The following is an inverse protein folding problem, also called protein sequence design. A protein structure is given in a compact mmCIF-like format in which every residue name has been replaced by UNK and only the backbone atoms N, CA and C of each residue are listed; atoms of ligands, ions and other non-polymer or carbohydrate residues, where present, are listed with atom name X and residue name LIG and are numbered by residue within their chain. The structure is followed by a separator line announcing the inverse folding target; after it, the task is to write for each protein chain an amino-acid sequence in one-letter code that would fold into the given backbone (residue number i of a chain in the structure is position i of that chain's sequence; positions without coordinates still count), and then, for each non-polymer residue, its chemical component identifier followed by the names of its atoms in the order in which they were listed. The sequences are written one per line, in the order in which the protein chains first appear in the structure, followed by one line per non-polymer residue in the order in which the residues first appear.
data_IF_318947394287
#
_entry.id   IF_318947394287
#
_cell.length_a   1.000
_cell.length_b   1.000
_cell.length_c   1.000
_cell.angle_alpha   90.00
_cell.angle_beta   90.00
_cell.angle_gamma   90.00
#
_symmetry.space_group_name_H-M   'P 1'
#
loop_
_entity.id
_entity.type
_entity.pdbx_description
1 polymer ?
#
# COMPACT_ATOMS: atom_id res chain seq x y z
N UNK A 1 -25.11 24.37 -68.95
CA UNK A 1 -26.06 24.47 -68.80
C UNK A 1 -26.27 22.75 -67.37
N UNK A 2 -26.31 23.50 -66.50
CA UNK A 2 -26.87 23.12 -65.70
C UNK A 2 -26.34 22.91 -64.14
N UNK A 3 -26.57 23.80 -63.43
CA UNK A 3 -26.42 24.27 -61.70
C UNK A 3 -26.38 23.23 -60.75
N UNK A 4 -25.28 22.81 -59.83
CA UNK A 4 -25.51 22.52 -59.09
C UNK A 4 -25.45 22.58 -57.89
N UNK A 5 -26.32 23.22 -56.73
CA UNK A 5 -26.24 23.59 -55.90
C UNK A 5 -25.13 22.59 -54.56
N UNK A 6 -24.79 23.45 -53.89
CA UNK A 6 -24.28 22.83 -52.28
C UNK A 6 -25.21 22.67 -51.15
N UNK A 7 -25.20 21.45 -50.98
CA UNK A 7 -25.55 21.18 -49.55
C UNK A 7 -25.05 21.75 -48.15
N UNK A 8 -25.61 22.29 -47.50
CA UNK A 8 -25.32 22.79 -45.94
C UNK A 8 -25.22 21.75 -45.60
N UNK A 9 -23.68 21.42 -45.02
CA UNK A 9 -23.20 20.47 -43.71
C UNK A 9 -23.70 21.53 -42.19
N UNK A 10 -24.95 21.06 -41.54
CA UNK A 10 -25.02 21.77 -40.50
C UNK A 10 -24.13 21.22 -39.60
N UNK A 11 -23.53 21.82 -38.57
CA UNK A 11 -22.33 21.98 -37.46
C UNK A 11 -22.89 21.10 -36.49
N UNK A 12 -23.81 21.17 -36.04
CA UNK A 12 -24.97 20.40 -35.07
C UNK A 12 -24.47 18.70 -34.77
N UNK A 13 -24.13 17.74 -36.01
CA UNK A 13 -24.13 16.37 -35.66
C UNK A 13 -22.41 16.33 -35.63
N UNK A 14 -21.77 17.25 -35.52
CA UNK A 14 -19.99 17.16 -35.25
C UNK A 14 -19.86 17.27 -33.79
N UNK A 15 -20.74 18.01 -33.47
CA UNK A 15 -20.80 18.53 -31.86
C UNK A 15 -21.56 17.41 -30.88
N UNK A 16 -22.11 16.60 -31.28
CA UNK A 16 -23.06 15.63 -30.78
C UNK A 16 -22.35 14.45 -30.30
N UNK A 17 -21.40 14.15 -31.39
CA UNK A 17 -20.70 12.94 -31.76
C UNK A 17 -19.54 13.45 -31.41
N UNK A 18 -18.36 14.24 -30.45
CA UNK A 18 -17.78 14.68 -29.41
C UNK A 18 -18.00 15.10 -28.43
N UNK A 19 -19.36 15.03 -28.21
CA UNK A 19 -20.28 15.16 -26.91
C UNK A 19 -20.26 13.69 -26.46
N UNK A 20 -20.94 12.81 -27.15
CA UNK A 20 -20.97 11.25 -26.97
C UNK A 20 -19.71 10.40 -26.59
N UNK A 21 -18.23 11.01 -27.75
CA UNK A 21 -17.25 10.26 -27.36
C UNK A 21 -16.44 11.34 -26.39
N UNK A 22 -16.85 12.24 -25.56
CA UNK A 22 -16.22 12.23 -24.51
C UNK A 22 -17.00 11.52 -22.87
N UNK A 23 -18.40 11.77 -23.33
CA UNK A 23 -19.07 10.77 -22.66
C UNK A 23 -18.80 9.47 -22.29
N UNK A 24 -18.85 8.65 -23.69
CA UNK A 24 -17.92 7.30 -23.83
C UNK A 24 -16.46 7.27 -22.99
N UNK A 25 -15.71 8.36 -23.15
CA UNK A 25 -14.68 8.36 -22.74
C UNK A 25 -14.02 8.59 -20.72
N UNK A 26 -15.45 9.16 -20.45
CA UNK A 26 -15.16 9.64 -19.31
C UNK A 26 -16.32 8.74 -18.65
N UNK A 27 -16.58 7.50 -19.12
CA UNK A 27 -16.70 6.02 -18.23
C UNK A 27 -15.44 6.17 -17.09
N UNK A 28 -15.17 7.28 -16.04
CA UNK A 28 -14.27 6.54 -15.11
C UNK A 28 -14.57 5.10 -14.86
N UNK A 29 -13.80 3.84 -14.83
CA UNK A 29 -14.23 2.93 -14.22
C UNK A 29 -14.62 3.00 -13.14
N UNK A 30 -15.48 3.04 -12.57
CA UNK A 30 -16.32 2.61 -11.11
C UNK A 30 -15.18 1.85 -9.96
N UNK A 31 -14.67 2.72 -8.66
CA UNK A 31 -13.72 1.89 -8.74
C UNK A 31 -14.66 0.60 -7.99
N UNK A 32 -13.77 -0.63 -8.86
CA UNK A 32 -14.22 -1.88 -8.35
C UNK A 32 -14.02 -2.14 -6.68
N UNK A 33 -15.16 -2.82 -5.79
CA UNK A 33 -14.71 -2.94 -4.55
C UNK A 33 -15.13 -4.42 -4.17
N UNK A 34 -14.67 -5.11 -3.35
CA UNK A 34 -15.46 -6.63 -2.53
C UNK A 34 -15.91 -6.28 -1.87
N UNK A 35 -16.94 -7.06 -1.57
CA UNK A 35 -17.22 -7.46 0.02
C UNK A 35 -16.29 -7.65 1.02
N UNK A 36 -15.34 -8.81 0.53
CA UNK A 36 -14.11 -9.11 1.50
C UNK A 36 -12.78 -8.08 1.51
N UNK A 37 -13.15 -6.83 1.30
CA UNK A 37 -12.24 -5.84 1.25
C UNK A 37 -11.68 -5.57 2.45
N UNK A 38 -12.91 -5.49 3.74
CA UNK A 38 -12.27 -5.28 4.96
C UNK A 38 -11.43 -6.21 5.36
N UNK A 39 -11.43 -7.03 5.22
CA UNK A 39 -10.32 -8.56 5.54
C UNK A 39 -9.09 -8.86 5.19
N UNK A 40 -8.70 -7.95 3.92
CA UNK A 40 -7.57 -8.00 3.37
C UNK A 40 -6.20 -7.67 4.34
N UNK A 41 -6.64 -7.29 5.36
CA UNK A 41 -5.26 -6.73 6.20
C UNK A 41 -4.46 -5.66 5.63
N UNK A 42 -2.81 -5.92 5.84
CA UNK A 42 -2.18 -5.08 4.87
C UNK A 42 -2.06 -4.82 3.37
N UNK A 43 -2.88 -5.83 2.90
CA UNK A 43 -3.32 -6.06 1.47
C UNK A 43 -4.76 -5.47 1.12
N UNK A 44 -5.12 -4.55 2.02
CA UNK A 44 -6.54 -3.77 1.40
C UNK A 44 -5.86 -2.81 1.06
N UNK A 45 -6.97 -2.07 0.38
CA UNK A 45 -6.01 -0.79 -0.56
C UNK A 45 -6.41 0.59 0.29
N UNK A 46 -5.53 1.46 0.56
CA UNK A 46 -5.78 2.68 1.07
C UNK A 46 -6.57 3.47 0.55
N UNK A 47 -7.33 3.26 -0.77
CA UNK A 47 -8.67 4.04 -0.99
C UNK A 47 -9.84 3.57 -0.32
N UNK A 48 -9.90 2.42 -0.21
CA UNK A 48 -10.80 1.98 0.58
C UNK A 48 -10.93 2.04 2.36
N UNK A 49 -10.05 2.14 2.94
CA UNK A 49 -10.14 3.07 3.98
C UNK A 49 -10.43 4.63 4.17
N UNK A 50 -9.87 5.07 3.18
CA UNK A 50 -9.79 6.31 3.00
C UNK A 50 -10.85 6.67 1.43
N UNK A 51 -12.45 6.29 1.76
CA UNK A 51 -13.09 6.06 0.19
C UNK A 51 -13.37 7.64 -0.40
N UNK A 52 -12.91 8.46 0.30
CA UNK A 52 -13.05 9.73 -0.51
C UNK A 52 -11.74 9.55 -1.94
N UNK A 53 -10.75 8.76 -1.73
CA UNK A 53 -9.63 9.01 -2.24
C UNK A 53 -10.22 7.84 -3.59
N UNK A 54 -10.87 7.04 -3.56
CA UNK A 54 -11.92 6.56 -4.88
C UNK A 54 -12.59 7.71 -5.80
N UNK A 55 -13.41 8.70 -5.36
CA UNK A 55 -13.48 9.95 -6.00
C UNK A 55 -12.41 10.58 -7.04
N UNK A 56 -11.41 11.04 -5.62
CA UNK A 56 -10.36 11.96 -6.01
C UNK A 56 -9.40 11.71 -4.94
N UNK A 57 -8.24 11.36 -5.84
CA UNK A 57 -6.56 10.55 -5.49
C UNK A 57 -5.92 11.65 -4.67
N UNK A 58 -5.87 12.38 -5.29
CA UNK A 58 -5.33 13.74 -4.32
C UNK A 58 -6.05 14.73 -3.51
N UNK A 59 -7.33 14.17 -3.04
CA UNK A 59 -7.84 14.83 -1.82
C UNK A 59 -7.52 14.35 -0.78
N UNK A 60 -7.77 15.62 0.31
CA UNK A 60 -6.73 15.72 1.90
C UNK A 60 -7.95 15.15 2.53
N UNK A 61 -9.13 14.88 1.96
CA UNK A 61 -9.97 14.52 2.96
C UNK A 61 -10.94 15.61 3.78
N UNK A 62 -12.01 15.70 4.30
CA UNK A 62 -12.64 16.44 5.20
C UNK A 62 -11.31 16.95 6.12
N UNK A 63 -11.57 17.68 6.70
CA UNK A 63 -10.82 17.65 7.82
C UNK A 63 -11.19 17.06 9.22
N UNK A 64 -10.31 17.01 10.34
CA UNK A 64 -10.49 15.76 11.30
C UNK A 64 -11.20 16.76 12.63
N UNK A 65 -12.20 16.49 12.80
CA UNK A 65 -12.58 17.47 14.08
C UNK A 65 -12.17 17.06 14.90
N UNK A 66 -11.25 18.31 15.61
CA UNK A 66 -10.45 18.56 16.23
C UNK A 66 -8.95 18.08 15.78
N UNK A 67 -8.79 17.94 14.72
CA UNK A 67 -7.62 18.45 13.95
C UNK A 67 -7.41 19.83 13.61
N UNK A 68 -8.24 20.76 14.38
CA UNK A 68 -7.55 22.21 13.71
C UNK A 68 -5.99 22.13 14.00
N UNK A 69 -5.15 22.60 13.52
CA UNK A 69 -3.95 22.85 13.47
C UNK A 69 -3.69 23.79 14.83
N UNK A 70 -3.06 23.67 16.01
CA UNK A 70 -3.08 24.07 16.96
C UNK A 70 -3.30 25.58 16.57
N UNK A 71 -3.89 26.72 17.17
CA UNK A 71 -4.01 28.31 17.40
C UNK A 71 -2.60 28.64 16.81
N UNK A 72 -3.33 29.81 15.62
CA UNK A 72 -2.36 30.28 15.03
C UNK A 72 -0.69 30.85 15.65
N UNK A 73 -0.29 30.55 17.29
CA UNK A 73 0.69 30.11 17.81
C UNK A 73 1.69 28.91 17.68
N UNK A 74 1.34 28.45 16.52
CA UNK A 74 2.36 26.44 16.71
C UNK A 74 2.53 26.44 15.11
N UNK A 75 4.46 26.43 15.08
CA UNK A 75 4.55 26.09 13.25
C UNK A 75 4.98 25.24 13.34
N UNK A 76 4.84 23.84 12.54
CA UNK A 76 5.83 22.75 11.98
C UNK A 76 7.30 23.10 11.72
N UNK A 77 8.08 22.25 12.35
CA UNK A 77 9.37 22.68 12.39
C UNK A 77 10.17 21.38 11.36
N UNK A 78 9.66 20.50 11.33
CA UNK A 78 10.40 18.98 10.15
C UNK A 78 8.95 18.12 10.53
N UNK A 79 8.87 17.47 9.21
CA UNK A 79 8.65 16.21 9.03
C UNK A 79 9.04 15.31 8.69
N UNK A 80 8.66 13.98 9.61
CA UNK A 80 9.30 12.72 9.67
C UNK A 80 8.68 12.03 8.86
N UNK A 81 7.99 11.20 8.10
CA UNK A 81 7.75 10.42 7.48
C UNK A 81 8.29 8.44 7.42
N UNK A 82 8.06 7.60 8.11
CA UNK A 82 7.80 6.39 7.80
C UNK A 82 7.16 5.71 7.36
N UNK A 83 7.38 5.48 5.73
CA UNK A 83 6.42 4.98 4.65
C UNK A 83 6.74 3.86 4.11
N UNK A 84 6.03 2.81 4.22
CA UNK A 84 5.56 1.19 3.44
C UNK A 84 5.84 1.23 1.95
N UNK A 85 6.32 0.62 1.13
CA UNK A 85 6.41 0.45 -0.07
C UNK A 85 4.99 0.76 -0.58
N UNK A 86 4.63 0.74 -1.77
CA UNK A 86 3.48 0.80 -2.29
C UNK A 86 3.29 -0.54 -2.78
N UNK A 87 1.90 -1.32 -3.32
CA UNK A 87 1.17 -1.71 -4.44
C UNK A 87 2.15 -2.87 -4.72
N UNK A 88 2.60 -4.22 -4.50
CA UNK A 88 3.35 -4.94 -5.07
C UNK A 88 2.66 -6.16 -5.45
N UNK A 89 3.41 -6.86 -6.50
CA UNK A 89 3.21 -7.82 -6.92
C UNK A 89 3.92 -8.99 -6.11
N UNK A 90 2.57 -10.31 -6.02
CA UNK A 90 3.23 -11.40 -5.20
C UNK A 90 4.82 -12.12 -4.95
N UNK A 91 4.62 -12.95 -4.10
CA UNK A 91 6.16 -13.05 -3.95
C UNK A 91 6.38 -14.55 -4.85
N UNK A 92 7.57 -14.53 -5.54
CA UNK A 92 8.07 -16.06 -6.23
C UNK A 92 7.14 -17.44 -5.46
N UNK A 93 7.02 -17.10 -4.15
CA UNK A 93 6.69 -17.98 -3.24
C UNK A 93 5.18 -18.84 -3.31
N UNK A 94 4.80 -17.39 -3.36
CA UNK A 94 2.79 -17.56 -3.07
C UNK A 94 2.38 -17.62 -4.85
N UNK A 95 3.57 -17.10 -5.53
CA UNK A 95 3.32 -17.26 -7.16
C UNK A 95 3.12 -18.62 -7.56
N UNK A 96 4.45 -19.52 -6.90
CA UNK A 96 3.90 -20.57 -7.38
C UNK A 96 3.46 -22.00 -6.32
N UNK A 97 3.07 -21.17 -4.95
CA UNK A 97 1.45 -22.22 -4.80
C UNK A 97 0.48 -21.78 -5.06
N UNK A 98 0.16 -20.87 -5.81
CA UNK A 98 -0.83 -20.18 -7.18
C UNK A 98 -0.88 -21.16 -7.75
N UNK A 99 0.23 -21.13 -8.45
CA UNK A 99 0.53 -22.68 -9.63
C UNK A 99 -0.16 -23.70 -9.61
N UNK A 100 0.35 -24.28 -8.41
CA UNK A 100 0.39 -25.57 -7.52
C UNK A 100 -1.36 -25.80 -8.38
N UNK A 101 -1.91 -24.82 -6.89
CA UNK A 101 -3.66 -24.76 -6.75
C UNK A 101 -4.34 -24.62 -8.28
N UNK A 102 -3.97 -23.71 -9.16
CA UNK A 102 -4.47 -23.56 -10.54
C UNK A 102 -4.04 -24.73 -11.45
N UNK A 103 -3.30 -25.70 -11.42
CA UNK A 103 -2.99 -26.62 -11.89
C UNK A 103 -3.74 -27.61 -11.19
N UNK A 104 -4.03 -27.98 -10.13
CA UNK A 104 -5.24 -29.05 -9.60
C UNK A 104 -6.36 -29.00 -9.86
N UNK A 105 -6.85 -27.20 -10.38
CA UNK A 105 -8.30 -26.89 -10.76
C UNK A 105 -8.49 -27.16 -11.96
N UNK A 106 -7.31 -27.13 -12.71
CA UNK A 106 -7.55 -27.62 -14.51
C UNK A 106 -7.45 -29.24 -14.46
N UNK A 107 -6.74 -29.84 -13.92
CA UNK A 107 -6.93 -31.36 -13.56
C UNK A 107 -8.91 -31.65 -13.41
N UNK A 108 -9.41 -31.30 -12.53
CA UNK A 108 -10.80 -31.19 -12.12
C UNK A 108 -11.69 -30.51 -12.60
N UNK A 109 -11.38 -29.94 -13.84
CA UNK A 109 -12.85 -29.06 -14.39
C UNK A 109 -13.61 -29.41 -14.88
N UNK A 110 -13.66 -30.73 -14.90
CA UNK A 110 -15.09 -31.23 -15.40
C UNK A 110 -16.29 -30.88 -14.18
N UNK A 111 -15.98 -31.22 -12.86
CA UNK A 111 -16.64 -31.64 -11.77
C UNK A 111 -17.24 -30.84 -11.22
N UNK A 112 -16.92 -29.05 -11.14
CA UNK A 112 -18.39 -28.15 -10.91
C UNK A 112 -17.57 -26.88 -11.42
N UNK A 113 -18.76 -26.30 -11.22
CA UNK A 113 -18.64 -25.03 -12.19
C UNK A 113 -17.73 -23.63 -11.44
N UNK A 114 -17.51 -23.52 -9.88
CA UNK A 114 -16.72 -23.19 -9.25
C UNK A 114 -15.03 -23.31 -9.79
N UNK A 115 -14.79 -24.25 -9.70
CA UNK A 115 -13.23 -25.45 -9.92
C UNK A 115 -13.24 -24.61 -12.26
N UNK A 116 -14.21 -24.72 -12.55
CA UNK A 116 -13.99 -24.35 -14.18
C UNK A 116 -14.05 -23.23 -14.53
N UNK A 117 -14.86 -22.51 -13.53
CA UNK A 117 -13.95 -21.07 -13.69
C UNK A 117 -12.84 -20.64 -13.85
N UNK A 118 -12.31 -20.77 -12.50
CA UNK A 118 -10.99 -20.63 -11.74
C UNK A 118 -10.45 -21.37 -13.22
N UNK A 119 -10.15 -22.52 -12.87
CA UNK A 119 -9.37 -23.09 -14.47
C UNK A 119 -9.08 -22.60 -15.61
N UNK A 120 -10.21 -21.66 -15.88
CA UNK A 120 -10.13 -20.49 -17.06
C UNK A 120 -9.47 -19.51 -16.92
N UNK A 121 -9.26 -19.02 -15.43
CA UNK A 121 -8.46 -17.91 -14.90
C UNK A 121 -7.54 -17.98 -16.08
N UNK A 122 -7.10 -16.93 -16.00
CA UNK A 122 -5.40 -16.38 -16.53
C UNK A 122 -4.16 -16.43 -15.23
N UNK A 123 -3.26 -17.34 -15.51
CA UNK A 123 -2.06 -17.12 -14.90
C UNK A 123 -1.42 -16.04 -15.48
N UNK A 124 -1.48 -15.21 -15.31
CA UNK A 124 -0.65 -13.68 -15.76
C UNK A 124 0.54 -13.66 -14.73
N UNK A 125 0.43 -13.61 -13.32
CA UNK A 125 1.43 -13.74 -12.40
C UNK A 125 3.24 -14.64 -12.80
N UNK A 126 4.41 -13.70 -13.31
CA UNK A 126 5.45 -14.53 -13.95
C UNK A 126 5.91 -14.47 -12.89
N UNK A 127 7.41 -15.44 -12.47
CA UNK A 127 7.83 -15.99 -11.65
C UNK A 127 8.99 -14.16 -11.22
N UNK A 128 9.39 -13.62 -12.33
CA UNK A 128 10.29 -12.31 -12.24
C UNK A 128 9.53 -11.42 -11.83
N UNK A 129 8.17 -11.70 -11.28
CA UNK A 129 7.60 -10.38 -10.80
C UNK A 129 7.53 -10.25 -8.88
N UNK A 130 8.33 -11.32 -8.60
CA UNK A 130 8.87 -11.74 -7.05
C UNK A 130 8.51 -10.26 -5.98
N UNK A 131 7.74 -10.02 -5.32
CA UNK A 131 7.70 -9.07 -5.04
C UNK A 131 7.94 -7.77 -5.52
N UNK A 132 7.83 -7.37 -6.57
CA UNK A 132 8.34 -5.97 -7.39
C UNK A 132 7.13 -5.16 -7.10
N UNK A 133 7.62 -3.93 -7.14
CA UNK A 133 6.59 -3.05 -7.24
C UNK A 133 5.33 -3.08 -8.52
N UNK A 134 4.18 -3.29 -8.25
CA UNK A 134 3.26 -2.98 -9.47
C UNK A 134 3.35 -1.83 -10.13
N UNK A 135 2.62 -1.29 -11.26
CA UNK A 135 2.27 0.02 -11.80
C UNK A 135 1.47 0.91 -10.51
N UNK A 136 0.39 0.67 -10.42
CA UNK A 136 -0.64 1.12 -9.67
C UNK A 136 0.46 1.74 -7.62
N UNK A 137 1.38 0.13 -7.51
CA UNK A 137 2.27 0.88 -5.90
C UNK A 137 2.90 2.46 -6.62
N UNK A 138 3.58 2.36 -7.41
CA UNK A 138 4.26 3.54 -8.25
C UNK A 138 3.26 4.91 -8.10
N UNK A 139 2.16 4.67 -8.53
CA UNK A 139 1.33 5.78 -8.23
C UNK A 139 0.51 6.26 -7.35
N UNK A 140 0.57 5.26 -6.21
CA UNK A 140 0.19 5.12 -4.82
C UNK A 140 1.11 6.42 -4.20
N UNK A 141 2.42 5.98 -4.44
CA UNK A 141 3.56 6.63 -3.73
C UNK A 141 3.74 8.12 -4.47
N UNK A 142 3.65 8.50 -5.63
CA UNK A 142 3.38 9.59 -6.39
C UNK A 142 2.33 10.98 -5.56
N UNK A 143 1.04 9.90 -5.73
CA UNK A 143 -0.43 10.30 -5.07
C UNK A 143 0.10 11.03 -3.52
N UNK A 144 0.52 10.12 -2.68
CA UNK A 144 1.16 10.21 -1.48
C UNK A 144 1.79 11.50 -1.18
N UNK A 145 3.33 11.86 -2.07
CA UNK A 145 4.10 12.55 -1.94
C UNK A 145 3.16 14.34 -1.72
N UNK A 146 1.93 13.88 -3.18
CA UNK A 146 1.53 15.12 -3.33
C UNK A 146 0.61 15.61 -2.19
N UNK A 147 -0.27 15.06 -2.14
CA UNK A 147 -1.05 14.93 -0.61
C UNK A 147 -0.43 15.55 0.24
N UNK A 148 0.90 15.31 0.61
CA UNK A 148 1.77 15.55 1.75
C UNK A 148 2.02 16.88 1.57
N UNK A 149 2.64 17.08 0.50
CA UNK A 149 3.04 18.27 -0.19
C UNK A 149 1.75 19.57 0.20
N UNK A 150 0.28 19.22 -0.32
CA UNK A 150 -0.40 20.04 0.02
C UNK A 150 -1.18 20.33 1.31
N UNK A 151 -0.62 19.51 2.38
CA UNK A 151 -0.91 19.22 3.63
C UNK A 151 -0.09 19.91 4.43
N UNK A 152 1.34 19.92 4.27
CA UNK A 152 2.61 21.03 4.56
C UNK A 152 3.35 21.28 3.96
N UNK A 153 2.56 22.72 2.91
CA UNK A 153 3.48 23.41 1.92
C UNK A 153 4.62 24.07 2.45
N UNK A 154 4.40 24.45 3.98
CA UNK A 154 5.52 25.18 4.59
C UNK A 154 6.73 24.67 4.71
N UNK A 155 6.53 23.25 5.05
CA UNK A 155 8.15 22.38 5.48
C UNK A 155 8.07 21.36 3.84
N UNK A 156 7.18 21.45 3.24
CA UNK A 156 7.46 20.58 2.21
C UNK A 156 7.47 21.92 0.43
N UNK A 157 8.55 22.91 1.19
CA UNK A 157 8.71 23.86 0.05
C UNK A 157 10.11 23.75 -1.07
N UNK A 158 10.13 24.01 -1.85
CA UNK A 158 11.20 24.12 -3.16
C UNK A 158 12.92 24.51 -2.09
N UNK A 159 13.03 25.27 -1.03
CA UNK A 159 13.87 25.75 -0.45
C UNK A 159 14.40 24.90 0.84
N UNK A 160 13.47 23.75 0.95
CA UNK A 160 13.73 22.93 2.61
C UNK A 160 14.56 22.08 1.52
N UNK A 161 15.27 21.29 2.66
CA UNK A 161 16.06 20.25 2.44
C UNK A 161 15.56 18.84 2.42
N UNK A 162 15.48 17.96 1.38
CA UNK A 162 14.97 16.83 1.59
C UNK A 162 16.30 15.22 2.01
N UNK A 163 15.60 14.80 3.04
CA UNK A 163 16.45 13.49 3.25
C UNK A 163 15.64 12.35 2.49
N UNK A 164 16.20 11.05 1.29
CA UNK A 164 15.33 9.79 1.91
C UNK A 164 15.95 8.86 2.14
N UNK A 165 15.90 7.89 2.88
CA UNK A 165 16.73 6.82 3.24
C UNK A 165 15.45 5.21 2.88
N UNK A 166 16.23 4.68 2.53
CA UNK A 166 15.66 3.14 2.05
C UNK A 166 16.20 2.26 2.09
N UNK A 167 15.64 0.95 2.62
CA UNK A 167 16.27 -0.59 2.06
C UNK A 167 16.75 -0.75 0.99
N UNK A 168 17.45 -1.80 0.70
CA UNK A 168 17.76 -1.87 -0.42
C UNK A 168 17.24 -2.76 -1.33
N UNK A 169 16.06 -3.30 -0.65
CA UNK A 169 14.73 -4.05 -1.58
C UNK A 169 14.60 -3.30 -2.48
N UNK A 170 14.34 -3.64 -3.81
CA UNK A 170 14.02 -3.03 -5.28
C UNK A 170 12.76 -1.80 -4.86
N UNK A 171 11.55 -2.96 -4.40
CA UNK A 171 10.40 -2.23 -4.42
C UNK A 171 10.52 -0.79 -3.25
N UNK A 172 11.79 -0.89 -2.86
CA UNK A 172 11.61 0.77 -1.83
C UNK A 172 12.11 1.48 -2.25
N UNK A 173 13.10 0.94 -2.61
CA UNK A 173 14.19 2.23 -4.07
C UNK A 173 12.85 2.53 -4.70
N UNK A 174 12.56 1.81 -6.07
CA UNK A 174 11.30 2.29 -6.71
C UNK A 174 9.91 3.31 -6.23
N UNK A 175 9.68 2.68 -4.54
CA UNK A 175 8.88 3.61 -4.00
C UNK A 175 9.28 4.96 -3.78
N UNK A 176 10.87 4.73 -2.70
CA UNK A 176 11.19 5.94 -2.98
C UNK A 176 11.14 7.09 -3.97
N UNK A 177 11.57 6.46 -5.39
CA UNK A 177 11.81 7.33 -6.52
C UNK A 177 10.44 7.89 -6.99
N UNK A 178 9.47 6.84 -6.65
CA UNK A 178 7.85 7.27 -7.18
C UNK A 178 7.26 8.04 -6.11
N UNK A 179 8.01 8.41 -4.94
CA UNK A 179 7.55 9.33 -3.83
C UNK A 179 8.34 10.67 -4.21
N UNK A 180 9.36 10.49 -4.48
CA UNK A 180 10.64 12.01 -4.95
C UNK A 180 9.93 12.45 -6.26
N UNK A 181 8.88 11.50 -7.55
CA UNK A 181 8.77 12.18 -8.20
C UNK A 181 7.50 12.98 -7.63
N UNK A 182 6.38 12.23 -7.08
CA UNK A 182 5.20 12.94 -7.12
C UNK A 182 5.44 14.28 -6.22
N UNK A 183 6.43 14.35 -5.26
CA UNK A 183 7.03 15.35 -4.88
C UNK A 183 7.49 16.48 -5.72
N UNK A 184 8.35 16.19 -6.89
CA UNK A 184 8.82 16.86 -7.43
C UNK A 184 7.40 17.53 -8.44
N UNK A 185 6.44 16.67 -8.95
CA UNK A 185 5.16 17.02 -9.71
C UNK A 185 4.16 18.22 -8.91
N UNK A 186 4.34 18.02 -7.37
CA UNK A 186 3.94 18.92 -6.46
C UNK A 186 4.61 20.03 -6.44
N UNK A 187 5.84 20.39 -6.58
CA UNK A 187 6.31 21.56 -6.63
C UNK A 187 6.90 22.12 -7.45
N UNK A 188 6.51 22.02 -8.66
CA UNK A 188 6.96 22.23 -9.69
C UNK A 188 6.33 23.80 -10.57
N UNK A 189 5.61 24.26 -9.84
CA UNK A 189 5.54 25.70 -10.39
C UNK A 189 5.88 26.67 -10.04
N UNK A 190 7.44 26.01 -9.05
CA UNK A 190 7.80 26.93 -8.16
C UNK A 190 9.48 26.65 -8.13
N UNK A 191 9.72 25.64 -8.99
CA UNK A 191 11.12 25.45 -8.99
C UNK A 191 11.73 25.15 -10.52
N UNK A 192 13.06 25.12 -10.71
CA UNK A 192 14.07 24.61 -11.91
C UNK A 192 14.39 22.77 -11.21
N UNK A 193 13.75 21.89 -12.33
CA UNK A 193 13.20 20.53 -12.49
C UNK A 193 14.50 19.80 -11.35
N UNK A 194 15.44 19.96 -11.44
CA UNK A 194 17.00 19.78 -10.94
C UNK A 194 17.43 18.84 -9.75
N UNK A 195 16.72 19.53 -8.75
CA UNK A 195 17.23 19.57 -7.70
C UNK A 195 16.80 18.74 -7.05
N UNK A 196 15.01 18.12 -6.67
CA UNK A 196 14.87 16.86 -6.26
C UNK A 196 14.80 15.28 -6.79
N UNK A 197 15.45 15.44 -8.49
CA UNK A 197 15.28 14.32 -8.47
C UNK A 197 16.77 14.07 -8.82
N UNK A 198 17.36 14.93 -8.94
CA UNK A 198 19.10 14.20 -8.42
C UNK A 198 19.54 14.17 -7.26
N UNK A 199 18.41 14.40 -5.77
CA UNK A 199 18.56 13.40 -4.57
C UNK A 199 18.50 12.56 -4.53
N UNK A 200 20.27 11.98 -3.93
CA UNK A 200 20.56 10.50 -4.11
C UNK A 200 19.64 9.70 -3.07
N UNK A 201 18.63 8.99 -3.23
CA UNK A 201 17.97 7.74 -2.04
C UNK A 201 19.22 7.15 -1.61
N UNK A 202 19.41 7.61 0.20
CA UNK A 202 20.36 6.90 0.57
C UNK A 202 19.94 5.66 0.76
N UNK A 203 20.46 4.17 0.99
CA UNK A 203 20.09 2.97 1.22
C UNK A 203 21.01 3.02 2.22
N UNK A 204 19.79 2.66 3.32
CA UNK A 204 20.61 2.37 4.78
C UNK A 204 19.76 1.13 5.67
N UNK A 205 20.18 -0.44 4.94
CA UNK A 205 19.96 -1.25 5.54
C UNK A 205 19.91 -1.64 7.11
N UNK A 206 20.77 -1.06 7.45
CA UNK A 206 20.95 -1.20 9.24
C UNK A 206 19.81 -0.35 9.85
N UNK A 207 19.48 0.53 8.91
CA UNK A 207 18.46 1.34 9.90
C UNK A 207 16.40 0.88 9.14
N UNK A 208 16.53 0.34 8.43
CA UNK A 208 15.32 0.24 7.11
C UNK A 208 15.19 -1.50 7.79
N UNK A 209 15.82 -2.20 7.69
CA UNK A 209 15.36 -3.32 8.15
C UNK A 209 16.44 -4.03 8.82
N UNK A 210 16.38 -3.36 10.07
CA UNK A 210 17.54 -3.58 11.41
C UNK A 210 16.99 -5.10 11.75
N UNK A 211 15.69 -5.21 11.67
CA UNK A 211 15.48 -6.76 12.27
C UNK A 211 16.64 -8.11 11.72
N UNK A 212 17.05 -8.13 10.37
CA UNK A 212 17.81 -8.45 9.50
C UNK A 212 19.28 -8.21 10.30
N UNK A 213 19.62 -6.95 11.41
CA UNK A 213 20.86 -6.97 12.19
C UNK A 213 21.05 -7.14 13.66
N UNK A 214 19.43 -7.63 13.40
CA UNK A 214 19.18 -8.07 15.32
C UNK A 214 19.63 -9.78 15.83
N UNK A 215 20.56 -9.89 15.32
CA UNK A 215 21.32 -11.29 16.07
C UNK A 215 20.12 -12.57 16.75
N UNK A 216 19.71 -11.69 17.88
CA UNK A 216 18.36 -12.44 19.10
C UNK A 216 17.37 -12.55 18.13
N UNK A 217 16.79 -11.46 17.04
CA UNK A 217 15.42 -11.71 16.44
C UNK A 217 15.88 -12.66 15.26
N UNK A 218 16.83 -12.81 14.30
CA UNK A 218 17.59 -13.71 13.79
C UNK A 218 17.06 -15.44 14.38
N UNK A 219 17.81 -15.49 15.77
CA UNK A 219 17.97 -16.79 15.96
C UNK A 219 16.60 -17.53 16.58
N UNK A 220 16.12 -16.19 17.70
CA UNK A 220 14.91 -16.91 18.46
C UNK A 220 13.19 -16.79 17.50
N UNK A 221 13.38 -15.54 16.33
CA UNK A 221 12.23 -15.85 15.31
C UNK A 221 12.55 -16.10 14.09
N UNK A 222 13.48 -15.53 13.46
CA UNK A 222 13.66 -15.51 12.02
C UNK A 222 13.33 -17.26 11.78
N UNK A 223 14.81 -17.87 12.45
CA UNK A 223 15.51 -19.01 11.87
C UNK A 223 14.48 -20.01 12.85
N UNK A 224 14.03 -19.76 14.01
CA UNK A 224 13.56 -20.66 14.94
C UNK A 224 12.20 -21.41 14.54
N UNK A 225 12.52 -22.50 14.40
CA UNK A 225 11.07 -23.59 13.26
C UNK A 225 9.85 -23.39 14.80
N UNK A 226 10.45 -23.63 15.81
CA UNK A 226 8.93 -23.08 16.87
C UNK A 226 8.59 -22.12 16.82
N UNK A 227 8.95 -20.91 16.11
CA UNK A 227 8.50 -19.36 16.71
C UNK A 227 7.16 -19.25 16.20
N UNK A 228 6.39 -20.09 15.36
CA UNK A 228 5.16 -20.16 14.64
C UNK A 228 4.50 -21.03 15.46
N UNK A 229 4.55 -21.87 15.80
CA UNK A 229 3.95 -22.57 16.68
C UNK A 229 2.65 -22.62 16.85
N UNK A 230 2.43 -21.06 17.17
CA UNK A 230 0.69 -21.08 17.26
C UNK A 230 0.17 -20.79 16.13
N UNK A 231 0.59 -20.47 15.05
CA UNK A 231 0.20 -19.78 13.46
C UNK A 231 -0.14 -21.55 12.88
N UNK A 232 1.08 -22.37 13.47
CA UNK A 232 1.03 -23.96 12.26
C UNK A 232 -0.08 -24.78 13.38
N UNK A 233 -0.70 -24.17 14.91
CA UNK A 233 -1.42 -24.99 15.58
C UNK A 233 -2.95 -24.48 15.13
N UNK A 234 -2.96 -23.27 14.83
CA UNK A 234 -3.76 -22.68 13.71
C UNK A 234 -4.36 -22.81 12.58
N UNK A 235 -3.49 -23.46 12.13
CA UNK A 235 -4.06 -24.05 10.45
C UNK A 235 -4.50 -25.38 10.50
N UNK A 236 -4.18 -25.92 11.96
CA UNK A 236 -4.56 -27.30 12.14
C UNK A 236 -5.77 -27.40 12.72
N UNK A 237 -6.27 -26.09 13.19
CA UNK A 237 -7.67 -25.87 14.04
C UNK A 237 -8.55 -26.27 13.73
N UNK A 238 -10.31 -26.28 13.81
CA UNK A 238 -11.35 -26.42 14.30
C UNK A 238 -11.76 -25.34 13.08
N UNK A 239 -11.48 -24.09 12.81
CA UNK A 239 -12.05 -22.92 12.08
C UNK A 239 -11.45 -23.17 10.80
N UNK A 240 -9.75 -23.83 10.77
CA UNK A 240 -9.40 -23.52 9.34
C UNK A 240 -9.91 -24.78 8.53
N UNK A 241 -9.87 -26.11 9.60
CA UNK A 241 -10.58 -27.30 8.93
C UNK A 241 -11.88 -26.83 8.52
N UNK A 242 -13.01 -26.24 8.76
CA UNK A 242 -14.06 -26.13 8.20
C UNK A 242 -14.07 -25.09 7.25
N UNK A 243 -12.98 -24.15 6.52
CA UNK A 243 -12.77 -23.21 5.71
C UNK A 243 -12.13 -24.36 4.60
N UNK A 244 -11.36 -25.10 4.84
CA UNK A 244 -10.64 -26.30 3.69
C UNK A 244 -11.82 -27.16 3.20
N UNK A 245 -12.84 -27.57 4.46
CA UNK A 245 -14.37 -28.53 3.74
C UNK A 245 -15.01 -27.96 2.92
N UNK A 246 -14.89 -26.96 3.42
CA UNK A 246 -16.13 -25.70 2.93
C UNK A 246 -15.59 -25.39 1.16
N UNK A 247 -14.36 -25.02 1.50
CA UNK A 247 -13.33 -24.71 -0.07
C UNK A 247 -13.59 -26.00 -1.44
N UNK A 248 -13.11 -26.84 -0.46
CA UNK A 248 -12.80 -28.26 -1.08
C UNK A 248 -14.09 -28.71 -1.84
N UNK A 249 -15.43 -28.60 -0.85
CA UNK A 249 -16.89 -29.15 -1.50
C UNK A 249 -16.93 -28.14 -2.79
N UNK A 250 -17.07 -26.77 -2.54
CA UNK A 250 -16.74 -25.83 -3.84
C UNK A 250 -16.72 -26.08 -4.79
N UNK A 251 -15.00 -26.48 -5.13
CA UNK A 251 -14.42 -26.95 -6.06
C UNK A 251 -14.03 -27.99 -6.31
N UNK A 252 -14.94 -29.36 -5.76
CA UNK A 252 -15.01 -30.25 -5.85
C UNK A 252 -14.09 -31.30 -5.63
N UNK A 253 -12.84 -30.96 -5.01
CA UNK A 253 -12.08 -31.45 -4.56
C UNK A 253 -11.75 -32.97 -3.26
N UNK A 254 -11.07 -33.56 -2.86
CA UNK A 254 -10.96 -33.87 -2.25
C UNK A 254 -10.07 -32.79 -0.92
N UNK A 255 -10.29 -32.90 0.41
CA UNK A 255 -9.90 -32.01 1.10
C UNK A 255 -8.87 -32.43 1.73
N UNK A 256 -8.08 -33.64 1.18
CA UNK A 256 -6.74 -34.10 1.19
C UNK A 256 -5.70 -33.35 0.37
N UNK A 257 -6.48 -33.09 -0.83
CA UNK A 257 -5.71 -31.95 -1.83
C UNK A 257 -5.37 -30.85 -1.59
N UNK A 258 -5.91 -30.14 -0.67
CA UNK A 258 -6.01 -28.80 -0.16
C UNK A 258 -5.31 -28.60 1.38
N UNK A 259 -4.47 -27.17 1.48
CA UNK A 259 -4.16 -26.98 2.87
C UNK A 259 -4.04 -25.54 3.07
N UNK A 260 -3.92 -24.86 4.77
CA UNK A 260 -4.25 -24.00 5.30
C UNK A 260 -3.45 -23.26 4.06
N UNK A 261 -2.18 -23.35 3.44
CA UNK A 261 -1.66 -22.81 2.95
C UNK A 261 -1.74 -22.46 1.09
N UNK A 262 -2.43 -23.09 0.63
CA UNK A 262 -3.11 -23.35 -0.55
C UNK A 262 -4.74 -22.54 -0.82
N UNK A 263 -5.44 -22.59 0.15
CA UNK A 263 -6.28 -21.53 0.41
C UNK A 263 -5.94 -20.20 0.86
N UNK A 264 -5.22 -20.02 1.51
CA UNK A 264 -4.58 -18.79 1.82
C UNK A 264 -4.24 -17.44 0.48
N UNK A 265 -3.39 -18.47 -0.44
CA UNK A 265 -3.08 -18.46 -1.80
C UNK A 265 -3.85 -18.12 -2.50
N UNK A 266 -5.41 -18.25 -2.57
CA UNK A 266 -6.28 -18.10 -3.45
C UNK A 266 -7.11 -16.72 -2.80
N UNK A 267 -7.39 -16.27 -1.63
CA UNK A 267 -7.64 -15.28 -0.94
C UNK A 267 -6.38 -14.11 -1.10
N UNK A 268 -5.48 -14.33 -1.23
CA UNK A 268 -4.26 -13.39 -1.46
C UNK A 268 -4.32 -12.57 -2.93
N UNK A 269 -4.83 -13.61 -3.43
CA UNK A 269 -5.19 -13.57 -5.36
C UNK A 269 -6.36 -12.78 -5.04
N UNK A 270 -7.11 -13.16 -4.82
CA UNK A 270 -8.32 -12.40 -4.34
C UNK A 270 -8.13 -10.69 -4.27
N UNK A 271 -7.36 -10.31 -3.22
CA UNK A 271 -7.22 -9.14 -2.55
C UNK A 271 -6.04 -8.69 -4.05
N UNK A 272 -4.99 -9.14 -4.47
CA UNK A 272 -3.96 -8.74 -5.20
C UNK A 272 -4.54 -8.31 -6.55
N UNK A 273 -5.34 -8.83 -7.13
CA UNK A 273 -5.87 -9.03 -8.31
C UNK A 273 -6.95 -7.24 -8.17
N UNK A 274 -7.56 -7.05 -7.15
CA UNK A 274 -8.25 -5.83 -6.74
C UNK A 274 -7.23 -4.93 -6.62
N UNK A 275 -6.16 -5.22 -5.70
CA UNK A 275 -5.37 -3.73 -5.43
C UNK A 275 -4.31 -3.38 -6.88
N UNK A 276 -4.39 -4.42 -7.54
CA UNK A 276 -3.07 -4.18 -8.95
C UNK A 276 -3.83 -3.97 -10.07
N UNK A 277 -4.94 -4.70 -10.02
CA UNK A 277 -5.62 -4.52 -11.48
C UNK A 277 -6.84 -3.63 -11.17
N UNK A 278 -7.48 -3.46 -10.17
CA UNK A 278 -8.54 -3.13 -9.93
C UNK A 278 -9.93 -3.90 -10.69
N UNK A 279 -9.88 -5.04 -10.38
CA UNK A 279 -10.83 -6.04 -10.40
C UNK A 279 -11.17 -7.18 -9.51
N UNK A 280 -12.79 -7.08 -9.54
CA UNK A 280 -13.41 -8.18 -8.70
C UNK A 280 -12.60 -9.25 -9.66
N UNK A 281 -11.33 -10.63 -8.62
CA UNK A 281 -10.98 -11.55 -9.07
C UNK A 281 -11.92 -12.54 -8.77
N UNK A 282 -12.46 -13.90 -9.66
CA UNK A 282 -12.86 -14.59 -9.66
C UNK A 282 -12.15 -15.44 -8.22
N UNK A 283 -11.90 -15.58 -7.60
CA UNK A 283 -10.99 -16.14 -6.86
C UNK A 283 -11.66 -15.58 -5.08
N UNK A 284 -12.31 -14.07 -5.25
CA UNK A 284 -13.21 -13.68 -4.30
C UNK A 284 -14.04 -14.52 -4.26
N UNK A 285 -14.79 -15.65 -5.01
CA UNK A 285 -16.51 -15.76 -5.24
C UNK A 285 -15.92 -16.64 -4.15
N UNK A 286 -15.01 -17.54 -3.76
CA UNK A 286 -14.58 -18.67 -3.07
C UNK A 286 -15.26 -18.52 -1.43
N UNK A 287 -15.46 -17.07 -0.89
CA UNK A 287 -14.76 -17.41 0.09
C UNK A 287 -16.19 -16.20 0.83
N UNK A 288 -17.03 -16.90 1.94
CA UNK A 288 -17.66 -15.72 2.30
C UNK A 288 -16.82 -14.73 3.84
N UNK A 289 -17.66 -13.90 4.10
CA UNK A 289 -17.17 -13.01 5.40
C UNK A 289 -16.65 -13.71 6.25
N UNK A 290 -17.31 -14.79 6.75
CA UNK A 290 -16.86 -15.82 7.95
C UNK A 290 -15.84 -16.56 7.82
N UNK A 291 -15.50 -17.28 5.73
CA UNK A 291 -14.28 -17.62 5.90
C UNK A 291 -13.16 -16.50 5.59
N UNK A 292 -13.29 -15.50 5.02
CA UNK A 292 -12.63 -14.26 5.35
C UNK A 292 -11.63 -13.79 6.44
N UNK A 293 -12.83 -13.47 7.86
CA UNK A 293 -12.56 -13.51 9.00
C UNK A 293 -11.23 -14.51 9.54
N UNK A 294 -11.36 -15.94 9.56
CA UNK A 294 -10.34 -16.72 9.71
C UNK A 294 -9.15 -17.00 8.80
N UNK A 295 -9.14 -16.22 7.94
CA UNK A 295 -8.01 -16.17 6.73
C UNK A 295 -7.25 -14.66 7.41
N UNK A 296 -8.05 -14.25 7.67
CA UNK A 296 -7.50 -12.57 8.07
C UNK A 296 -7.02 -12.94 9.65
N UNK A 297 -7.46 -13.66 10.49
CA UNK A 297 -6.98 -13.81 12.02
C UNK A 297 -5.78 -15.00 11.51
N UNK A 298 -5.36 -15.93 11.21
CA UNK A 298 -4.46 -17.02 10.74
C UNK A 298 -3.22 -15.44 9.94
N UNK A 299 -3.38 -14.74 9.14
CA UNK A 299 -2.20 -14.02 8.58
C UNK A 299 -1.97 -12.81 10.03
N UNK A 300 -2.75 -12.46 10.82
CA UNK A 300 -2.66 -11.35 12.07
C UNK A 300 -1.89 -12.21 12.57
N UNK A 301 -2.15 -13.39 13.66
CA UNK A 301 -2.24 -14.74 13.83
C UNK A 301 -0.57 -14.41 14.18
N UNK A 302 -0.11 -14.71 12.63
CA UNK A 302 1.14 -14.48 12.15
C UNK A 302 2.02 -13.23 12.26
N UNK A 303 1.72 -12.21 11.98
CA UNK A 303 2.45 -10.86 12.28
C UNK A 303 2.43 -11.01 13.72
N UNK A 304 1.81 -10.94 14.24
CA UNK A 304 1.40 -10.69 16.16
C UNK A 304 2.70 -11.41 16.59
N UNK A 305 3.34 -13.00 16.20
CA UNK A 305 4.57 -13.88 16.87
C UNK A 305 5.48 -13.01 15.67
N UNK A 306 5.52 -12.81 14.51
CA UNK A 306 6.81 -12.67 14.04
C UNK A 306 7.20 -11.06 13.95
N UNK A 307 6.60 -10.09 14.40
CA UNK A 307 6.78 -8.91 14.15
C UNK A 307 6.10 -8.11 14.97
N UNK A 308 5.09 -8.19 15.80
CA UNK A 308 4.00 -7.78 17.06
C UNK A 308 4.60 -8.02 18.29
N UNK A 309 4.05 -8.14 19.07
CA UNK A 309 3.95 -8.41 20.19
C UNK A 309 4.19 -9.62 21.13
N UNK A 310 4.28 -10.77 20.42
CA UNK A 310 4.33 -12.22 20.23
C UNK A 310 5.63 -12.52 20.81
N UNK A 311 6.79 -11.72 20.58
CA UNK A 311 8.13 -11.64 21.11
C UNK A 311 8.92 -10.12 21.13
N UNK A 312 9.26 -10.51 22.98
CA UNK A 312 9.82 -8.81 23.23
C UNK A 312 10.82 -8.60 21.93
N UNK A 313 11.60 -9.25 21.91
CA UNK A 313 12.78 -8.66 20.79
C UNK A 313 11.70 -8.22 19.42
N UNK A 314 10.93 -8.39 18.93
CA UNK A 314 10.77 -7.63 17.93
C UNK A 314 10.03 -6.53 18.31
N UNK A 315 9.81 -6.00 19.20
CA UNK A 315 9.76 -4.45 19.68
C UNK A 315 11.59 -4.04 19.71
N UNK A 316 11.91 -4.63 20.68
CA UNK A 316 13.45 -4.04 20.96
C UNK A 316 14.40 -4.04 19.90
N UNK A 317 14.40 -4.64 18.72
CA UNK A 317 14.71 -4.85 17.35
C UNK A 317 15.13 -3.79 17.04
N UNK A 318 13.15 -2.80 17.32
CA UNK A 318 13.33 -1.41 16.53
C UNK A 318 13.82 -0.38 17.12
N UNK A 319 14.39 -0.04 18.51
CA UNK A 319 15.24 0.73 18.61
C UNK A 319 15.90 1.56 18.11
N UNK A 320 16.73 1.25 17.38
CA UNK A 320 17.81 2.14 16.14
C UNK A 320 17.15 3.29 15.35
N UNK A 321 15.87 2.28 15.01
CA UNK A 321 14.86 3.43 14.14
C UNK A 321 14.03 4.44 15.02
N UNK A 322 13.96 3.95 16.36
CA UNK A 322 13.16 4.94 17.12
C UNK A 322 14.50 5.79 17.73
N UNK A 323 15.59 5.64 18.32
CA UNK A 323 17.02 6.35 18.21
C UNK A 323 16.96 7.89 17.32
N UNK A 324 17.17 7.33 15.59
CA UNK A 324 17.21 8.07 14.65
C UNK A 324 16.29 9.00 14.99
N UNK A 325 14.75 8.46 14.99
CA UNK A 325 13.65 9.24 14.99
C UNK A 325 13.67 10.24 15.49
N UNK A 326 14.01 9.77 17.04
CA UNK A 326 14.49 11.00 18.34
C UNK A 326 15.40 12.09 17.61
N UNK A 327 16.34 11.43 17.35
CA UNK A 327 17.71 12.12 17.07
C UNK A 327 17.02 13.20 16.34
N UNK A 328 16.60 13.34 15.34
CA UNK A 328 16.57 14.07 14.32
C UNK A 328 15.42 15.29 15.15
N UNK A 329 14.13 14.72 15.46
CA UNK A 329 13.57 15.83 16.20
C UNK A 329 14.11 16.46 17.01
N UNK A 330 15.12 16.01 18.07
CA UNK A 330 15.82 17.06 19.20
C UNK A 330 16.95 17.39 18.26
N UNK A 331 17.44 17.46 17.20
CA UNK A 331 18.29 18.17 16.83
C UNK A 331 17.16 19.56 15.66
N UNK A 332 15.89 19.44 15.09
CA UNK A 332 15.42 20.24 14.55
C UNK A 332 14.85 21.04 16.10
N UNK A 333 14.68 20.84 17.02
CA UNK A 333 14.44 21.78 18.10
C UNK A 333 15.59 22.49 18.63
N UNK A 334 16.60 21.96 18.32
CA UNK A 334 17.62 23.06 18.87
C UNK A 334 18.23 23.73 18.00
N UNK A 335 17.85 23.53 16.97
CA UNK A 335 18.14 24.24 15.55
C UNK A 335 16.78 25.81 14.88
N UNK A 336 15.89 25.39 15.74
CA UNK A 336 14.76 26.41 16.04
C UNK A 336 15.05 27.02 17.35
N UNK A 337 15.35 26.66 18.62
CA UNK A 337 15.96 27.55 19.34
C UNK A 337 17.02 28.66 19.10
N UNK A 338 17.93 28.08 18.24
CA UNK A 338 18.82 28.59 17.93
C UNK A 338 18.72 30.43 16.87
N UNK A 339 18.27 29.82 16.59
CA UNK A 339 17.13 30.51 14.81
C UNK A 339 16.42 31.35 15.86
N UNK A 340 15.75 31.28 17.24
CA UNK A 340 14.54 32.53 17.63
C UNK A 340 15.97 33.17 18.34
N UNK A 341 16.96 32.24 18.79
CA UNK A 341 17.62 33.49 19.56
C UNK A 341 18.54 34.29 19.12
N UNK A 342 19.03 34.08 17.63
CA UNK A 342 19.68 35.10 16.27
C UNK A 342 18.40 36.16 15.77
N UNK A 343 17.04 35.89 15.82
CA UNK A 343 15.87 36.41 15.53
C UNK A 343 15.63 37.93 16.99
N UNK A 344 15.49 37.05 18.29
CA UNK A 344 15.21 38.07 19.45
C UNK A 344 15.97 38.65 20.28
N UNK A 345 16.89 39.57 19.12
CA UNK A 345 17.39 40.90 19.07
C UNK A 345 16.43 42.03 18.75
N UNK A 346 15.32 41.74 18.31
CA UNK A 346 14.63 42.59 18.29
C UNK A 346 12.81 42.29 18.38
N UNK A 347 12.57 41.43 18.84
CA UNK A 347 10.91 41.24 19.34
C UNK A 347 10.99 40.13 20.74
N UNK A 348 10.56 41.03 21.72
CA UNK A 348 10.14 40.27 23.04
C UNK A 348 8.94 39.36 22.32
N UNK A 349 8.35 38.28 23.07
CA UNK A 349 7.06 37.18 22.67
C UNK A 349 7.24 36.38 21.44
N UNK A 350 7.81 35.04 22.09
CA UNK A 350 7.56 34.00 21.13
C UNK A 350 7.10 32.58 22.69
N UNK A 351 6.03 32.27 22.50
CA UNK A 351 5.49 31.09 23.54
C UNK A 351 5.62 29.95 22.71
N UNK A 352 6.47 29.01 23.62
CA UNK A 352 6.96 27.78 22.94
C UNK A 352 5.75 27.51 23.77
N UNK A 353 5.23 26.41 22.46
CA UNK A 353 3.99 25.33 23.18
C UNK A 353 4.55 24.31 23.60
N UNK A 354 5.05 24.21 24.70
CA UNK A 354 4.99 22.73 25.78
C UNK A 354 4.02 22.13 25.73
N UNK A 355 4.47 20.64 25.56
CA UNK A 355 3.46 19.30 25.86
C UNK A 355 3.14 20.13 27.37
N UNK A 356 2.28 19.96 28.25
CA UNK A 356 1.68 19.93 29.41
C UNK A 356 2.26 18.78 29.69
N UNK A 357 2.17 17.84 30.56
CA UNK A 357 2.83 16.74 31.13
C UNK A 357 1.63 15.81 31.70
#
# INVERSE_FOLDING_TARGET
MASCCPCPFSGRRSLLLLLLLRVCLAREAAATTSHLSGYFGTKSRYEEVNQHLLRDPLSLGPPEPGHLLPSAACVPLQLRALIRHGTRFPTEKQIRKLGQLHRLLRGQARACPAAQQLARWDMWYQPDMDGRLAPKGRLDMERLARRLAARFPGLLAPQRRFAFASSSKHRCVESSGAFRRGLHLALHSQLPAADIENEKTEINDKLMRFFDYCEKFVTCVEENTTAMYQVDAFKEGPEMKRVLEKIAATLCLPVSDLNADLVQVAFFTCSSELSIKNVNSPWCSLFSDDDAKVLEYLNDLKQYWKRGYGYDINSRSSCILFQDIFKHLDKAIAESKRALHLFSTSLQDAILCTPQQ
#
